data_IF_311202832355
#
_entry.id   IF_311202832355
#
_cell.length_a   1.000
_cell.length_b   1.000
_cell.length_c   1.000
_cell.angle_alpha   90.00
_cell.angle_beta   90.00
_cell.angle_gamma   90.00
#
_symmetry.space_group_name_H-M   'P 1'
#
loop_
_entity.id
_entity.type
_entity.pdbx_description
1 polymer ?
#
# COMPACT_ATOMS: atom_id res chain seq x y z
N UNK A 1 -0.18 13.86 0.46
CA UNK A 1 1.44 13.50 -0.46
C UNK A 1 1.32 12.49 -1.06
N UNK A 2 0.59 11.08 -0.41
CA UNK A 2 0.24 10.01 -1.70
C UNK A 2 0.30 9.91 -2.43
N UNK A 3 -0.98 10.81 -3.18
CA UNK A 3 -1.38 11.39 -4.64
C UNK A 3 -0.09 11.91 -5.02
N UNK A 4 0.58 12.61 -4.50
CA UNK A 4 1.60 13.47 -5.70
C UNK A 4 2.73 12.38 -5.92
N UNK A 5 2.79 11.03 -4.71
CA UNK A 5 3.90 10.33 -5.45
C UNK A 5 3.70 9.20 -6.81
N UNK A 6 2.31 9.22 -6.55
CA UNK A 6 1.80 8.54 -6.76
C UNK A 6 1.65 9.39 -8.90
N UNK A 7 1.37 10.36 -8.81
CA UNK A 7 1.45 11.00 -9.73
C UNK A 7 2.54 11.29 -10.46
N UNK A 8 3.80 11.20 -9.94
CA UNK A 8 5.11 11.36 -10.18
C UNK A 8 5.65 10.11 -10.83
N UNK A 9 5.05 8.68 -9.99
CA UNK A 9 5.24 7.45 -10.82
C UNK A 9 4.48 7.57 -12.18
N UNK A 10 3.67 7.50 -11.75
CA UNK A 10 2.69 7.80 -13.40
C UNK A 10 3.63 8.57 -14.49
N UNK A 11 4.09 9.86 -14.30
CA UNK A 11 5.30 10.76 -15.42
C UNK A 11 6.32 9.86 -15.64
N UNK A 12 7.10 9.46 -14.49
CA UNK A 12 8.69 8.85 -14.29
C UNK A 12 8.03 7.55 -15.69
N UNK A 13 7.09 6.58 -15.36
CA UNK A 13 6.76 5.58 -16.51
C UNK A 13 6.78 6.27 -17.78
N UNK A 14 6.12 7.33 -17.72
CA UNK A 14 5.99 7.83 -19.34
C UNK A 14 7.40 8.58 -20.00
N UNK A 15 8.43 9.05 -19.19
CA UNK A 15 9.26 9.91 -19.46
C UNK A 15 10.22 9.05 -19.55
N UNK A 16 10.58 8.05 -19.00
CA UNK A 16 11.30 6.95 -19.03
C UNK A 16 10.71 5.39 -19.49
N UNK A 17 10.71 4.76 -20.48
CA UNK A 17 9.52 3.84 -21.18
C UNK A 17 10.55 2.42 -20.71
N UNK A 18 12.25 2.73 -20.60
CA UNK A 18 13.29 1.63 -20.20
C UNK A 18 12.99 1.24 -18.78
N UNK A 19 12.69 2.44 -18.04
CA UNK A 19 12.29 1.86 -16.50
C UNK A 19 10.93 1.46 -16.55
N UNK A 20 10.52 0.63 -15.89
CA UNK A 20 9.39 -0.24 -15.11
C UNK A 20 8.81 0.67 -13.98
N UNK A 21 8.34 1.09 -13.48
CA UNK A 21 7.91 2.16 -12.19
C UNK A 21 6.30 1.59 -11.94
N UNK A 22 6.38 1.13 -10.84
CA UNK A 22 4.70 0.89 -10.09
C UNK A 22 4.48 1.40 -8.60
N UNK A 23 3.34 2.00 -9.05
CA UNK A 23 2.71 2.60 -7.55
C UNK A 23 2.51 1.24 -6.55
N UNK A 24 2.74 0.59 -5.44
CA UNK A 24 1.50 -0.64 -4.98
C UNK A 24 1.25 0.23 -3.41
N UNK A 25 -0.11 -0.03 -3.13
CA UNK A 25 -0.97 0.07 -2.14
C UNK A 25 -0.23 -1.31 -1.17
N UNK A 26 -0.07 -1.25 -0.24
CA UNK A 26 0.29 -2.56 0.91
C UNK A 26 -1.07 -2.46 1.60
N UNK A 27 -2.16 -2.09 1.61
CA UNK A 27 -3.23 -2.12 2.95
C UNK A 27 -2.97 -1.63 3.97
N UNK A 28 -3.63 -1.99 4.93
CA UNK A 28 -3.66 -1.82 6.14
C UNK A 28 -2.59 -2.92 6.95
N UNK A 29 -1.30 -2.61 7.39
CA UNK A 29 -1.01 -3.55 7.84
C UNK A 29 -0.22 -3.55 8.84
N UNK A 30 -0.01 -4.70 9.97
CA UNK A 30 0.09 -4.82 11.38
C UNK A 30 2.03 -4.37 11.44
N UNK A 31 2.00 -2.96 11.92
CA UNK A 31 3.47 -1.79 11.69
C UNK A 31 2.84 -0.91 12.69
N UNK A 32 4.17 -0.01 13.30
CA UNK A 32 4.23 0.31 14.78
C UNK A 32 3.65 1.93 14.11
N UNK A 33 3.14 1.95 12.79
CA UNK A 33 2.26 2.69 12.30
C UNK A 33 0.80 3.17 12.60
N UNK A 34 0.31 2.00 12.48
CA UNK A 34 -1.08 1.70 13.44
C UNK A 34 -1.08 2.03 14.42
N UNK A 35 -0.09 1.83 15.52
CA UNK A 35 -0.45 1.95 16.93
C UNK A 35 -0.27 3.50 16.85
N UNK A 36 0.80 4.06 16.06
CA UNK A 36 0.44 5.66 16.40
C UNK A 36 -0.88 6.29 15.77
N UNK A 37 -1.18 5.68 14.86
CA UNK A 37 -2.98 6.11 14.78
C UNK A 37 -3.77 5.97 15.84
N UNK A 38 -3.54 4.73 16.46
CA UNK A 38 -4.41 4.65 17.32
C UNK A 38 -4.14 5.66 19.03
N UNK A 39 -2.99 5.86 19.19
CA UNK A 39 -2.28 6.58 20.42
C UNK A 39 -2.68 7.67 20.04
N UNK A 40 -2.50 9.02 18.64
CA UNK A 40 -2.14 10.23 18.35
C UNK A 40 -3.46 10.77 17.38
N UNK A 41 -4.00 9.59 16.46
CA UNK A 41 -5.55 10.08 15.72
C UNK A 41 -6.75 10.89 16.69
N UNK A 42 -6.87 10.24 17.50
CA UNK A 42 -7.96 10.98 18.27
C UNK A 42 -7.78 12.81 18.19
N UNK A 43 -6.56 12.99 18.50
CA UNK A 43 -6.70 14.75 18.11
C UNK A 43 -6.37 15.41 16.64
N UNK A 44 -5.86 14.47 15.73
CA UNK A 44 -5.46 14.79 14.62
C UNK A 44 -6.16 14.48 13.07
N UNK A 45 -7.28 13.34 13.51
CA UNK A 45 -8.45 12.89 12.34
C UNK A 45 -9.66 12.96 12.70
N UNK A 46 -9.95 13.06 11.44
CA UNK A 46 -11.06 13.26 11.58
C UNK A 46 -12.43 11.90 12.09
N UNK A 47 -12.98 11.88 13.06
CA UNK A 47 -14.07 11.13 13.92
C UNK A 47 -14.24 9.93 13.43
N UNK A 48 -14.47 9.71 12.33
CA UNK A 48 -15.45 9.01 11.40
C UNK A 48 -14.16 7.92 11.00
N UNK A 49 -12.43 8.54 10.19
CA UNK A 49 -11.92 7.56 10.35
C UNK A 49 -10.70 7.47 11.43
N UNK A 50 -11.05 7.75 12.52
CA UNK A 50 -10.35 7.31 13.26
C UNK A 50 -10.95 6.21 14.10
N UNK A 51 -12.42 6.10 14.31
CA UNK A 51 -13.24 5.46 14.05
C UNK A 51 -13.31 3.97 13.98
N UNK A 52 -12.53 4.02 12.61
CA UNK A 52 -12.09 2.79 12.14
C UNK A 52 -11.01 2.52 12.30
N UNK A 53 -9.89 2.47 13.16
CA UNK A 53 -8.91 2.30 13.88
C UNK A 53 -8.71 1.94 15.52
N UNK A 54 -9.94 2.70 16.29
CA UNK A 54 -9.82 2.68 17.46
C UNK A 54 -11.50 2.28 18.21
N UNK A 55 -12.04 1.88 17.15
CA UNK A 55 -13.49 1.09 17.90
C UNK A 55 -13.02 -0.30 18.07
N UNK A 56 -14.02 -0.97 19.08
CA UNK A 56 -13.53 -2.18 19.08
C UNK A 56 -13.94 -2.95 18.01
N UNK A 57 -15.28 -2.68 17.76
CA UNK A 57 -16.25 -3.19 16.52
C UNK A 57 -15.05 -3.22 15.74
N UNK A 58 -14.87 -2.31 14.81
CA UNK A 58 -13.95 -2.25 13.66
C UNK A 58 -12.72 -2.62 13.98
N UNK A 59 -11.92 -2.17 14.98
CA UNK A 59 -10.69 -2.55 14.69
C UNK A 59 -10.57 -4.21 15.04
N UNK A 60 -11.11 -5.17 15.97
CA UNK A 60 -11.71 -6.37 15.78
C UNK A 60 -11.54 -6.60 14.22
N UNK A 61 -12.19 -5.96 13.62
CA UNK A 61 -12.56 -6.80 11.66
C UNK A 61 -11.55 -6.07 11.16
N UNK A 62 -10.70 -4.90 11.30
CA UNK A 62 -9.84 -4.36 10.51
C UNK A 62 -8.41 -5.61 9.93
N UNK A 63 -8.61 -5.58 8.78
CA UNK A 63 -7.79 -6.77 8.16
C UNK A 63 -6.43 -6.45 8.32
N UNK A 64 -5.80 -6.02 9.85
CA UNK A 64 -3.93 -6.33 9.94
C UNK A 64 -3.17 -7.17 8.86
N UNK A 65 -2.99 -6.88 8.20
CA UNK A 65 -1.99 -7.45 7.18
C UNK A 65 -0.30 -7.62 7.36
N UNK A 66 -0.02 -8.89 7.84
CA UNK A 66 1.02 -9.59 8.25
C UNK A 66 2.16 -9.02 7.48
N UNK A 67 3.32 -8.16 7.76
CA UNK A 67 4.01 -6.92 6.94
C UNK A 67 4.29 -7.58 5.85
N UNK A 68 4.74 -9.25 5.87
CA UNK A 68 5.38 -10.37 4.89
C UNK A 68 4.62 -10.50 3.54
N UNK A 69 3.20 -10.10 3.73
CA UNK A 69 2.56 -10.44 2.56
C UNK A 69 2.24 -8.97 1.71
N UNK A 70 2.61 -8.05 2.09
CA UNK A 70 2.65 -6.74 1.11
C UNK A 70 4.39 -6.84 0.90
N UNK A 71 4.83 -6.85 1.74
CA UNK A 71 6.52 -7.09 1.43
C UNK A 71 6.88 -7.86 0.68
N UNK A 72 6.52 -8.91 0.34
CA UNK A 72 6.51 -9.86 -0.22
C UNK A 72 6.53 -10.01 -1.77
N UNK A 73 5.79 -9.21 -2.54
CA UNK A 73 5.21 -8.49 -3.00
C UNK A 73 5.95 -7.70 -3.95
N UNK A 74 6.42 -6.40 -2.94
CA UNK A 74 7.23 -5.21 -3.17
C UNK A 74 9.08 -5.88 -3.69
N UNK A 75 9.09 -6.95 -2.62
CA UNK A 75 10.18 -7.87 -3.16
C UNK A 75 10.44 -8.34 -4.27
N UNK A 76 9.57 -9.31 -4.51
CA UNK A 76 9.45 -9.68 -5.56
C UNK A 76 9.18 -9.08 -7.42
N UNK A 77 8.52 -7.67 -6.74
CA UNK A 77 8.17 -6.20 -8.01
C UNK A 77 9.91 -6.03 -8.08
N UNK A 78 10.56 -5.65 -7.46
CA UNK A 78 11.79 -5.13 -7.11
C UNK A 78 12.85 -5.73 -7.93
N UNK A 79 12.91 -7.22 -8.46
CA UNK A 79 13.68 -8.22 -8.81
C UNK A 79 13.15 -8.71 -10.38
N UNK A 80 11.71 -8.82 -10.18
CA UNK A 80 11.14 -9.25 -11.40
C UNK A 80 10.43 -9.12 -12.12
N UNK A 81 9.77 -7.55 -11.77
CA UNK A 81 8.44 -6.74 -12.34
C UNK A 81 8.49 -6.97 -13.70
N UNK A 82 7.26 -7.53 -14.09
CA UNK A 82 7.41 -7.46 -15.70
C UNK A 82 6.89 -5.70 -16.11
N UNK A 83 7.41 -5.42 -17.58
CA UNK A 83 7.39 -4.04 -18.35
C UNK A 83 5.89 -4.25 -18.20
N UNK A 84 4.82 -4.61 -18.97
CA UNK A 84 3.34 -5.30 -18.50
C UNK A 84 2.57 -4.30 -17.60
N UNK A 85 3.57 -3.60 -16.60
CA UNK A 85 3.22 -2.89 -15.32
C UNK A 85 3.60 -1.73 -14.84
N UNK A 86 4.35 -1.13 -16.29
CA UNK A 86 5.04 0.07 -16.53
C UNK A 86 3.71 1.04 -15.87
N UNK A 87 4.18 1.90 -15.02
CA UNK A 87 3.02 3.15 -15.18
C UNK A 87 1.67 2.55 -13.86
N UNK A 88 1.27 1.18 -13.82
CA UNK A 88 0.31 0.72 -13.20
C UNK A 88 0.64 1.14 -11.40
N UNK A 89 -1.01 1.49 -11.21
CA UNK A 89 -0.80 1.49 -9.79
C UNK A 89 -2.21 0.22 -8.66
N UNK A 90 -1.16 -0.30 -8.25
CA UNK A 90 -2.12 -1.64 -8.17
C UNK A 90 -2.34 -1.74 -6.68
N UNK A 91 -3.30 -2.40 -5.75
CA UNK A 91 -3.70 -2.88 -4.47
C UNK A 91 -2.12 -4.14 -4.87
N UNK A 92 -1.72 -4.57 -3.12
CA UNK A 92 -0.43 -5.24 -3.74
C UNK A 92 -1.18 -7.13 -3.79
N UNK A 93 -2.91 -7.14 -3.24
CA UNK A 93 -3.72 -8.14 -3.85
C UNK A 93 -4.45 -8.60 -4.98
N UNK A 94 -3.94 -7.80 -5.90
CA UNK A 94 -4.79 -7.94 -7.37
C UNK A 94 -4.46 -8.92 -8.34
N UNK A 95 -5.16 -9.24 -8.88
CA UNK A 95 -5.02 -10.48 -9.49
C UNK A 95 -3.81 -10.68 -10.65
N UNK A 96 -3.37 -9.66 -10.82
CA UNK A 96 -1.97 -8.97 -11.60
C UNK A 96 -0.86 -9.41 -10.62
N UNK A 97 -0.81 -9.36 -9.81
CA UNK A 97 0.41 -9.81 -8.83
C UNK A 97 0.17 -11.29 -8.32
N UNK A 98 -0.54 -12.05 -8.67
CA UNK A 98 -0.90 -13.12 -7.66
C UNK A 98 0.53 -14.12 -7.85
N UNK A 99 1.59 -14.01 -9.20
CA UNK A 99 2.85 -14.46 -8.73
C UNK A 99 3.64 -14.28 -8.40
N UNK A 100 3.81 -12.72 -7.38
CA UNK A 100 4.31 -12.70 -6.84
C UNK A 100 3.99 -12.56 -5.56
N UNK A 101 2.62 -12.76 -4.95
CA UNK A 101 2.19 -13.29 -3.50
C UNK A 101 2.87 -14.39 -2.92
N UNK A 102 3.06 -14.78 -1.57
CA UNK A 102 3.58 -15.99 -1.17
C UNK A 102 2.44 -16.87 -0.92
#
# INVERSE_FOLDING_TARGET
TKAALKMFADVLAMEEPELTTISIRPGVVDTEMVNIVREKGVENMAPDQYAMFASEKTAKSLPLLHPDEPGHVIASLAINAPASLNGKNLNWDEEELKTHRK
#
